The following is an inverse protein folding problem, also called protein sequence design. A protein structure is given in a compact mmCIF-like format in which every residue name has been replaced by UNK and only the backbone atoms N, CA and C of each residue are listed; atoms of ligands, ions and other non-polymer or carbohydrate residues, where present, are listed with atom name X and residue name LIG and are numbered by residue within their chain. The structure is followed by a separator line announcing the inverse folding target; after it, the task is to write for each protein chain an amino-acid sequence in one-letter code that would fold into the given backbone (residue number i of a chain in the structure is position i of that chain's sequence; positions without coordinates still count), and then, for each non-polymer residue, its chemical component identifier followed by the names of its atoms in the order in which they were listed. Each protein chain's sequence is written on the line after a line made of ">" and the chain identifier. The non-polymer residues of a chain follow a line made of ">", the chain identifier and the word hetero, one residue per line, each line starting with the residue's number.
data_IF_372751498867
#
_entry.id   IF_372751498867
#
_cell.length_a   1.000
_cell.length_b   1.000
_cell.length_c   1.000
_cell.angle_alpha   90.00
_cell.angle_beta   90.00
_cell.angle_gamma   90.00
#
_symmetry.space_group_name_H-M   'P 1'
#
loop_
_entity.id
_entity.type
_entity.pdbx_description
1 polymer ?
#
# COMPACT_ATOMS: atom_id res chain seq x y z
N UNK A 1 24.37 69.86 -43.01
CA UNK A 1 24.45 68.24 -42.53
C UNK A 1 24.62 68.06 -40.75
N UNK A 2 23.17 68.25 -40.77
CA UNK A 2 23.05 67.87 -38.76
C UNK A 2 22.57 66.25 -38.94
N UNK A 3 22.96 65.56 -37.44
CA UNK A 3 22.55 64.51 -37.30
C UNK A 3 22.85 64.27 -35.85
N UNK A 4 21.56 64.13 -35.17
CA UNK A 4 21.66 64.13 -33.57
C UNK A 4 21.80 62.89 -33.02
N UNK A 5 22.50 63.05 -32.23
CA UNK A 5 22.49 62.03 -30.77
C UNK A 5 21.94 61.96 -29.75
N UNK A 6 20.86 61.29 -29.58
CA UNK A 6 20.50 61.22 -28.08
C UNK A 6 20.61 60.12 -26.93
N UNK A 7 20.45 60.50 -25.43
CA UNK A 7 21.01 59.74 -24.46
C UNK A 7 20.32 58.32 -24.53
N UNK A 8 20.84 57.33 -23.78
CA UNK A 8 20.04 56.17 -23.45
C UNK A 8 19.65 55.55 -22.05
N UNK A 9 18.37 55.81 -21.79
CA UNK A 9 18.06 55.27 -20.76
C UNK A 9 18.54 53.86 -20.66
N UNK A 10 18.58 53.57 -19.18
CA UNK A 10 18.83 52.38 -18.56
C UNK A 10 17.45 52.03 -17.70
N UNK A 11 16.50 50.63 -17.38
CA UNK A 11 15.53 50.05 -17.01
C UNK A 11 16.23 50.38 -15.57
N UNK A 12 15.07 50.38 -14.41
CA UNK A 12 15.49 49.85 -12.77
C UNK A 12 15.10 48.46 -12.81
N UNK A 13 16.24 47.42 -11.90
CA UNK A 13 16.40 46.44 -11.52
C UNK A 13 15.32 45.92 -10.67
N UNK A 14 14.92 44.90 -11.06
CA UNK A 14 13.61 44.61 -10.36
C UNK A 14 13.90 43.14 -9.75
N UNK A 15 15.60 43.18 -8.91
CA UNK A 15 15.37 42.23 -8.01
C UNK A 15 15.13 42.48 -6.65
N UNK A 16 15.74 43.62 -5.82
CA UNK A 16 15.00 43.38 -4.58
C UNK A 16 14.21 43.88 -3.86
N UNK A 17 12.86 44.20 -4.87
CA UNK A 17 11.55 43.91 -4.06
C UNK A 17 10.80 42.36 -4.28
N UNK A 18 11.49 41.36 -5.16
CA UNK A 18 11.35 40.26 -5.10
C UNK A 18 11.84 39.36 -3.91
N UNK A 19 13.16 39.68 -3.16
CA UNK A 19 13.65 39.26 -1.57
C UNK A 19 12.65 39.50 -1.01
N UNK A 20 12.20 40.74 -0.53
CA UNK A 20 11.33 41.25 0.55
C UNK A 20 9.76 40.63 0.40
N UNK A 21 9.87 40.61 -0.83
CA UNK A 21 7.64 39.74 -0.68
C UNK A 21 8.57 38.09 -0.29
N UNK A 22 9.31 37.46 -0.62
CA UNK A 22 9.75 36.27 -0.56
C UNK A 22 9.95 36.31 1.11
N UNK A 23 10.90 37.06 2.13
CA UNK A 23 11.23 36.82 3.11
C UNK A 23 9.87 37.19 3.90
N UNK A 24 8.81 38.18 4.02
CA UNK A 24 7.73 38.34 4.15
C UNK A 24 6.58 37.04 4.16
N UNK A 25 6.50 36.41 3.10
CA UNK A 25 5.61 35.34 2.85
C UNK A 25 6.61 33.99 3.68
N UNK A 26 7.48 34.08 3.94
CA UNK A 26 8.24 33.14 4.98
C UNK A 26 7.99 33.64 6.34
N UNK A 27 7.63 34.64 6.96
CA UNK A 27 7.68 35.07 8.29
C UNK A 27 6.08 34.47 8.22
N UNK A 28 5.15 34.33 7.28
CA UNK A 28 3.44 34.72 7.54
C UNK A 28 3.63 33.17 7.97
N UNK A 29 4.71 31.98 7.37
CA UNK A 29 4.35 30.48 7.02
C UNK A 29 4.60 30.26 8.67
N UNK A 30 5.83 31.00 9.39
CA UNK A 30 5.74 30.28 10.98
C UNK A 30 5.01 31.01 11.55
N UNK A 31 3.69 31.87 11.42
CA UNK A 31 2.60 32.06 12.62
C UNK A 31 1.11 31.09 12.15
N UNK A 32 1.67 30.23 11.65
CA UNK A 32 0.46 29.25 11.14
C UNK A 32 0.59 28.45 12.37
N UNK A 33 -0.63 28.42 13.24
CA UNK A 33 -1.63 28.15 14.43
C UNK A 33 -1.10 26.24 14.00
N UNK A 34 -0.54 25.53 15.11
CA UNK A 34 -0.40 24.69 15.13
C UNK A 34 -1.89 23.52 14.44
N UNK A 35 -1.30 22.51 13.27
CA UNK A 35 -3.09 22.20 12.81
C UNK A 35 -3.65 21.28 14.08
N UNK A 36 -5.00 21.39 14.68
CA UNK A 36 -5.16 20.65 15.42
C UNK A 36 -5.28 19.32 15.30
N UNK A 37 -4.60 18.54 16.49
CA UNK A 37 -4.75 16.78 16.69
C UNK A 37 -6.11 16.27 15.92
N UNK A 38 -6.48 15.63 15.42
CA UNK A 38 -6.95 14.64 15.18
C UNK A 38 -7.58 14.13 16.11
N UNK A 39 -9.17 13.46 16.47
CA UNK A 39 -9.60 13.23 17.23
C UNK A 39 -9.94 11.80 17.38
N UNK A 40 -10.04 10.74 18.21
CA UNK A 40 -10.16 9.22 18.21
C UNK A 40 -11.27 9.27 17.84
N UNK A 41 -11.73 7.56 17.07
CA UNK A 41 -13.14 7.55 16.39
C UNK A 41 -13.84 7.34 17.77
N UNK A 42 -14.95 7.61 18.26
CA UNK A 42 -15.99 7.92 19.17
C UNK A 42 -17.01 6.27 19.07
N UNK A 43 -17.05 5.60 20.34
CA UNK A 43 -17.59 4.49 20.72
C UNK A 43 -18.67 4.28 19.92
N UNK A 44 -19.95 5.06 19.85
CA UNK A 44 -21.08 4.99 19.17
C UNK A 44 -20.72 4.83 17.56
N UNK A 45 -19.64 5.50 17.08
CA UNK A 45 -19.97 5.41 15.70
C UNK A 45 -19.51 3.99 15.77
N UNK A 46 -18.39 3.18 16.09
CA UNK A 46 -17.68 1.91 15.91
C UNK A 46 -19.27 1.30 16.03
N UNK A 47 -19.91 1.72 16.96
CA UNK A 47 -20.89 0.13 17.61
C UNK A 47 -21.75 0.42 16.29
N UNK A 48 -22.25 1.77 15.20
CA UNK A 48 -22.93 2.02 14.24
C UNK A 48 -22.32 0.94 13.00
N UNK A 49 -21.20 0.82 13.29
CA UNK A 49 -20.30 0.55 12.04
C UNK A 49 -20.43 -1.51 12.37
N UNK A 50 -20.90 -2.00 13.56
CA UNK A 50 -20.56 -3.41 13.68
C UNK A 50 -22.15 -3.80 13.31
N UNK A 51 -23.40 -3.06 13.47
CA UNK A 51 -24.55 -3.08 13.15
C UNK A 51 -25.28 -3.08 11.87
N UNK A 52 -24.23 -2.44 10.92
CA UNK A 52 -24.45 -2.06 9.44
C UNK A 52 -24.37 -3.30 8.71
N UNK A 53 -25.13 -4.80 8.79
CA UNK A 53 -24.98 -4.95 7.27
C UNK A 53 -25.26 -4.45 5.82
N UNK A 54 -25.19 -4.95 4.81
CA UNK A 54 -25.68 -3.35 3.71
C UNK A 54 -26.97 -4.18 3.34
N UNK A 55 -28.09 -2.81 4.29
CA UNK A 55 -29.35 -3.20 3.51
C UNK A 55 -29.74 -1.96 2.46
N UNK A 56 -30.25 -2.35 1.40
CA UNK A 56 -30.57 -1.64 0.54
C UNK A 56 -30.75 -0.42 0.11
N UNK A 57 -32.05 -0.12 1.58
CA UNK A 57 -32.93 0.95 1.36
C UNK A 57 -32.12 1.87 2.61
N UNK A 58 -30.94 1.83 3.00
CA UNK A 58 -30.99 2.92 3.78
C UNK A 58 -29.75 4.07 2.70
N UNK A 59 -30.28 5.28 2.78
CA UNK A 59 -29.65 6.66 2.22
C UNK A 59 -27.99 6.74 2.68
N UNK A 60 -27.55 6.70 1.79
CA UNK A 60 -26.16 7.04 1.43
C UNK A 60 -25.11 7.36 2.74
N UNK A 61 -24.30 6.26 3.41
CA UNK A 61 -23.73 7.42 4.49
C UNK A 61 -22.84 8.47 4.91
N UNK A 62 -23.00 9.57 4.98
CA UNK A 62 -22.60 10.88 4.95
C UNK A 62 -21.08 11.18 5.05
N UNK A 63 -20.78 9.80 5.87
CA UNK A 63 -18.88 9.22 6.54
C UNK A 63 -18.84 7.96 5.91
N UNK A 64 -17.71 7.68 5.74
CA UNK A 64 -16.76 6.23 5.19
C UNK A 64 -15.91 6.20 6.79
N UNK A 65 -15.65 4.63 6.72
CA UNK A 65 -14.66 4.48 7.88
C UNK A 65 -13.76 3.51 6.79
N UNK A 66 -12.61 4.37 6.32
CA UNK A 66 -11.67 4.02 5.59
C UNK A 66 -10.49 3.46 6.36
N UNK A 67 -9.98 2.48 6.30
CA UNK A 67 -8.75 1.79 6.38
C UNK A 67 -7.60 1.82 5.59
N UNK A 68 -7.01 2.38 6.13
CA UNK A 68 -5.78 2.73 5.61
C UNK A 68 -4.10 1.88 6.02
N UNK A 69 -3.31 1.33 5.27
CA UNK A 69 -2.65 0.21 5.04
C UNK A 69 -1.51 0.44 4.67
N UNK A 70 -1.29 1.43 3.45
CA UNK A 70 -0.11 1.87 2.97
C UNK A 70 0.09 3.34 2.90
N UNK A 71 0.88 3.58 2.23
CA UNK A 71 1.49 5.49 2.27
C UNK A 71 -0.04 6.31 3.00
N UNK A 72 -1.44 5.77 2.47
CA UNK A 72 -2.24 6.27 3.19
C UNK A 72 -2.39 6.52 4.93
N UNK A 73 -1.72 6.23 5.55
CA UNK A 73 -1.11 5.97 7.01
C UNK A 73 -0.31 7.15 6.88
N UNK A 74 0.74 7.92 6.30
CA UNK A 74 1.29 8.53 6.53
C UNK A 74 0.49 10.13 5.81
N UNK A 75 0.76 11.17 6.94
CA UNK A 75 -0.13 12.36 6.86
C UNK A 75 0.92 13.17 5.94
N UNK A 76 1.95 12.96 5.30
CA UNK A 76 2.28 13.37 4.19
C UNK A 76 1.74 13.19 2.72
N UNK A 77 0.78 12.00 2.97
CA UNK A 77 0.25 11.58 1.35
C UNK A 77 -1.46 12.11 2.19
N UNK A 78 -1.74 12.04 3.46
CA UNK A 78 -3.12 11.60 3.66
C UNK A 78 -3.50 13.57 3.48
N UNK A 79 -2.85 14.04 4.61
CA UNK A 79 -3.34 15.40 4.88
C UNK A 79 -2.73 16.52 4.00
N UNK A 80 -1.15 15.78 3.42
CA UNK A 80 0.08 16.38 2.99
C UNK A 80 -0.95 16.63 1.11
N UNK A 81 -0.51 15.34 0.37
CA UNK A 81 -0.41 15.17 -1.06
C UNK A 81 -1.78 15.37 -1.60
N UNK A 82 -2.95 14.38 -0.94
CA UNK A 82 -4.29 14.47 -0.94
C UNK A 82 -5.12 15.61 -0.59
N UNK A 83 -4.31 16.14 0.91
CA UNK A 83 -5.34 17.72 1.42
C UNK A 83 -6.62 17.07 2.10
N UNK A 84 -6.80 15.31 2.59
CA UNK A 84 -7.88 15.68 2.75
C UNK A 84 -7.68 14.99 4.43
N UNK A 85 -8.63 15.97 5.34
CA UNK A 85 -8.69 16.08 6.86
C UNK A 85 -9.43 14.79 7.26
N UNK A 86 -9.41 13.99 8.28
CA UNK A 86 -10.07 13.10 8.37
C UNK A 86 -10.89 13.87 9.77
N UNK A 87 -12.19 13.49 9.72
CA UNK A 87 -13.01 13.66 10.73
C UNK A 87 -12.56 12.96 12.70
N UNK A 88 -12.40 11.65 12.52
CA UNK A 88 -12.03 10.83 13.44
C UNK A 88 -10.59 9.63 13.35
N UNK A 89 -9.76 9.72 13.71
CA UNK A 89 -8.87 8.14 13.48
C UNK A 89 -9.23 7.18 14.83
N UNK A 90 -8.63 5.75 14.38
CA UNK A 90 -8.38 5.25 15.38
C UNK A 90 -7.54 3.90 14.76
N UNK A 91 -6.84 3.00 15.61
CA UNK A 91 -5.84 2.30 15.10
C UNK A 91 -6.63 1.07 15.21
N UNK A 92 -6.05 -0.26 14.32
CA UNK A 92 -6.29 -1.43 14.29
C UNK A 92 -5.94 -2.62 13.54
N UNK A 93 -6.63 -3.48 14.33
CA UNK A 93 -5.84 -4.55 13.60
C UNK A 93 -6.74 -5.54 12.76
N UNK A 94 -6.74 -6.37 11.69
CA UNK A 94 -7.60 -6.70 10.63
C UNK A 94 -6.77 -8.22 10.49
N UNK A 95 -6.98 -8.98 11.52
CA UNK A 95 -7.01 -10.73 11.87
C UNK A 95 -6.95 -11.26 10.28
N UNK A 96 -7.97 -10.89 9.29
CA UNK A 96 -8.01 -11.84 8.14
C UNK A 96 -7.04 -11.36 7.07
N UNK A 97 -6.54 -10.25 7.06
CA UNK A 97 -5.57 -9.90 6.37
C UNK A 97 -4.35 -10.22 6.93
N UNK A 98 -3.18 -10.02 5.93
CA UNK A 98 -1.90 -9.81 6.02
C UNK A 98 -1.49 -8.84 5.15
N UNK A 99 -0.38 -7.52 5.54
CA UNK A 99 -0.11 -7.13 4.49
C UNK A 99 1.21 -7.65 3.16
N UNK A 100 0.92 -7.40 1.89
CA UNK A 100 1.69 -7.77 0.98
C UNK A 100 2.21 -6.56 0.18
N UNK A 101 3.41 -6.85 -0.33
CA UNK A 101 3.85 -5.97 -1.95
C UNK A 101 3.51 -6.33 -3.36
N UNK A 102 2.20 -6.91 -3.71
CA UNK A 102 1.85 -6.97 -4.92
C UNK A 102 1.78 -6.58 -5.79
N UNK A 103 0.92 -5.08 -4.87
CA UNK A 103 0.24 -4.10 -6.10
C UNK A 103 1.79 -3.35 -7.24
N UNK A 104 1.42 -3.57 -8.87
CA UNK A 104 2.35 -3.63 -9.69
C UNK A 104 2.73 -1.76 -9.98
N UNK A 105 4.37 -1.24 -10.09
CA UNK A 105 3.92 0.15 -9.58
C UNK A 105 4.82 0.10 -11.29
N UNK A 106 6.11 0.80 -11.26
CA UNK A 106 6.61 0.80 -12.52
C UNK A 106 8.40 0.59 -12.27
N UNK A 107 8.66 -0.41 -13.07
CA UNK A 107 9.81 -1.18 -12.64
C UNK A 107 10.98 -0.07 -12.25
N UNK A 108 12.05 -0.68 -11.68
CA UNK A 108 13.43 0.34 -11.57
C UNK A 108 13.41 1.79 -10.89
N UNK A 109 12.27 2.10 -10.58
CA UNK A 109 11.36 3.34 -9.95
C UNK A 109 10.72 2.83 -8.66
N UNK A 110 9.78 2.23 -8.85
CA UNK A 110 8.46 2.38 -7.93
C UNK A 110 8.01 0.94 -8.48
N UNK A 111 8.74 -0.13 -7.94
CA UNK A 111 8.30 -1.31 -8.80
C UNK A 111 7.08 -1.74 -8.00
N UNK A 112 6.54 -1.90 -7.02
CA UNK A 112 5.72 -2.52 -6.11
C UNK A 112 4.92 -1.51 -4.90
N UNK A 113 3.88 -1.42 -4.82
CA UNK A 113 3.17 -0.73 -3.59
C UNK A 113 2.51 -1.99 -2.71
N UNK A 114 1.83 -1.71 -1.60
CA UNK A 114 1.15 -2.02 -0.76
C UNK A 114 -0.11 -2.77 -0.78
N UNK A 115 -0.32 -3.85 -1.25
CA UNK A 115 -1.48 -4.64 -0.88
C UNK A 115 -1.59 -5.45 0.19
N UNK A 116 -3.20 -5.93 0.50
CA UNK A 116 -3.46 -6.79 1.13
C UNK A 116 -3.16 -8.62 0.30
N UNK A 117 -3.36 -9.25 1.63
CA UNK A 117 -3.62 -11.13 1.27
C UNK A 117 -4.24 -11.81 2.54
N UNK A 118 -5.41 -12.21 2.31
CA UNK A 118 -6.17 -12.72 2.91
C UNK A 118 -5.15 -14.47 3.79
N UNK A 119 -5.72 -13.99 5.31
CA UNK A 119 -4.88 -15.53 5.75
C UNK A 119 -5.98 -16.23 6.08
N UNK A 120 -5.31 -17.40 5.85
CA UNK A 120 -5.99 -18.74 5.74
C UNK A 120 -5.96 -18.91 7.31
N UNK A 121 -7.33 -18.06 8.36
CA UNK A 121 -7.79 -18.25 9.63
C UNK A 121 -8.62 -19.23 9.50
N UNK A 122 -8.54 -20.20 10.42
CA UNK A 122 -9.57 -20.94 10.51
C UNK A 122 -10.95 -20.24 11.20
N UNK A 123 -11.89 -19.98 10.29
CA UNK A 123 -12.71 -19.12 10.20
C UNK A 123 -13.64 -19.57 11.44
N UNK A 124 -13.45 -20.83 12.32
CA UNK A 124 -14.28 -20.80 13.27
C UNK A 124 -13.75 -20.17 14.64
N UNK A 125 -12.72 -19.29 14.47
CA UNK A 125 -12.08 -18.66 15.83
C UNK A 125 -12.39 -17.37 15.73
N UNK A 126 -13.16 -17.05 14.48
CA UNK A 126 -13.52 -15.14 15.03
C UNK A 126 -14.53 -15.34 16.39
N UNK A 127 -13.73 -14.79 17.52
CA UNK A 127 -14.89 -15.27 18.76
C UNK A 127 -16.21 -14.70 18.31
N UNK A 128 -17.08 -14.92 18.33
CA UNK A 128 -18.78 -14.65 18.69
C UNK A 128 -19.23 -14.34 19.47
N UNK A 129 -18.05 -14.59 20.85
CA UNK A 129 -18.58 -13.84 22.12
C UNK A 129 -17.24 -12.98 22.35
N UNK A 130 -17.82 -12.07 23.06
CA UNK A 130 -16.58 -10.77 23.39
C UNK A 130 -16.74 -11.67 25.08
N UNK A 131 -16.51 -12.87 25.43
CA UNK A 131 -15.75 -13.61 26.38
C UNK A 131 -14.71 -15.09 26.17
N UNK A 132 -13.48 -14.32 25.51
CA UNK A 132 -12.24 -15.38 24.60
C UNK A 132 -11.61 -14.86 23.88
N UNK A 133 -11.21 -13.34 23.61
CA UNK A 133 -10.15 -13.37 23.05
C UNK A 133 -9.13 -14.28 23.05
N UNK A 134 -8.02 -15.01 21.89
CA UNK A 134 -6.63 -15.28 22.57
C UNK A 134 -5.74 -13.52 22.89
N UNK A 135 -5.02 -13.90 23.95
CA UNK A 135 -4.26 -13.17 24.82
C UNK A 135 -3.17 -12.62 23.93
N UNK A 136 -3.25 -12.35 22.76
CA UNK A 136 -2.09 -11.90 21.75
C UNK A 136 -2.20 -10.57 21.72
N UNK A 137 -2.32 -9.71 22.25
CA UNK A 137 -2.44 -8.56 23.10
C UNK A 137 -1.51 -8.03 24.33
N UNK A 138 -1.42 -8.85 24.88
CA UNK A 138 -0.04 -8.39 25.75
C UNK A 138 1.08 -7.80 25.40
N UNK A 139 1.34 -6.50 25.72
CA UNK A 139 2.90 -6.19 25.84
C UNK A 139 3.53 -7.26 25.97
N UNK A 140 4.64 -8.30 25.03
CA UNK A 140 5.02 -9.46 25.23
C UNK A 140 5.07 -10.44 24.70
N UNK A 141 3.97 -10.36 23.94
CA UNK A 141 3.44 -11.56 22.67
C UNK A 141 3.65 -11.53 21.63
N UNK A 142 4.37 -12.19 20.90
CA UNK A 142 5.12 -11.61 19.59
C UNK A 142 3.56 -11.29 18.69
N UNK A 143 4.04 -10.55 17.55
CA UNK A 143 3.19 -10.22 16.65
C UNK A 143 2.74 -11.28 15.99
N UNK A 144 1.09 -11.53 15.56
CA UNK A 144 0.89 -12.79 14.62
C UNK A 144 0.71 -12.98 12.75
N UNK A 145 1.20 -11.80 12.74
CA UNK A 145 1.41 -11.76 11.24
C UNK A 145 0.06 -10.86 10.67
N UNK A 146 -0.93 -10.46 11.49
CA UNK A 146 -2.13 -9.71 11.03
C UNK A 146 -1.74 -8.15 10.37
N UNK A 147 -2.43 -7.74 9.78
CA UNK A 147 -2.67 -6.69 9.20
C UNK A 147 -2.70 -5.54 10.03
N UNK A 148 -2.00 -4.27 10.44
CA UNK A 148 -2.25 -3.10 11.35
C UNK A 148 -2.29 -2.24 10.45
N UNK A 149 -3.00 -1.24 10.52
CA UNK A 149 -3.10 -0.49 10.09
C UNK A 149 -4.16 1.00 10.66
N UNK A 150 -4.68 2.22 10.19
CA UNK A 150 -5.37 2.97 10.63
C UNK A 150 -6.85 3.46 9.92
N UNK A 151 -7.93 3.25 10.73
CA UNK A 151 -8.94 3.25 10.18
C UNK A 151 -9.34 5.04 10.56
N UNK A 152 -9.58 5.79 9.09
CA UNK A 152 -10.23 7.40 9.01
C UNK A 152 -11.33 7.47 8.97
N UNK A 153 -12.10 8.43 9.30
CA UNK A 153 -13.42 8.41 9.58
C UNK A 153 -13.40 9.72 8.50
N UNK A 154 -13.44 9.12 7.37
CA UNK A 154 -13.80 10.60 6.21
C UNK A 154 -15.20 11.14 5.47
N UNK A 155 -15.23 12.36 5.05
CA UNK A 155 -16.58 12.66 4.31
C UNK A 155 -16.91 11.25 2.98
N UNK A 156 -17.62 11.14 2.27
CA UNK A 156 -18.34 10.78 0.97
C UNK A 156 -17.45 11.52 0.05
N UNK A 157 -17.27 12.81 -0.09
CA UNK A 157 -16.68 13.69 -1.14
C UNK A 157 -15.17 13.53 -1.00
N UNK A 158 -14.42 13.32 0.50
CA UNK A 158 -12.78 12.73 0.52
C UNK A 158 -12.72 11.72 0.01
N UNK A 159 -13.20 10.71 0.22
CA UNK A 159 -13.42 9.04 -0.22
C UNK A 159 -13.57 8.84 -1.61
N UNK A 160 -14.34 9.94 -2.24
CA UNK A 160 -14.52 9.54 -3.88
C UNK A 160 -12.76 10.20 -4.30
N UNK A 161 -12.20 11.18 -3.40
CA UNK A 161 -10.81 11.81 -3.95
C UNK A 161 -9.94 10.56 -4.05
N UNK A 162 -9.90 9.64 -2.69
CA UNK A 162 -8.98 8.43 -2.52
C UNK A 162 -9.45 7.50 -3.25
N UNK A 163 -10.44 7.19 -3.89
CA UNK A 163 -10.61 6.39 -4.82
C UNK A 163 -10.30 6.84 -5.83
N UNK A 164 -10.66 7.91 -6.60
CA UNK A 164 -9.76 8.82 -7.85
C UNK A 164 -8.13 8.21 -7.77
N UNK A 165 -7.56 8.87 -6.35
CA UNK A 165 -6.01 8.74 -6.73
C UNK A 165 -5.58 7.33 -6.39
N UNK A 166 -6.30 6.05 -5.68
CA UNK A 166 -5.88 5.10 -5.48
C UNK A 166 -5.78 4.00 -6.83
N UNK A 167 -5.92 5.07 -8.36
CA UNK A 167 -6.32 4.06 -9.16
C UNK A 167 -7.75 4.05 -9.86
N UNK A 168 -8.72 4.82 -9.17
CA UNK A 168 -10.22 4.93 -9.56
C UNK A 168 -10.85 4.12 -10.03
N UNK A 169 -10.27 2.68 -9.31
CA UNK A 169 -11.19 1.51 -9.31
C UNK A 169 -10.71 0.51 -10.52
N UNK A 170 -9.56 0.91 -10.98
CA UNK A 170 -8.83 0.08 -11.93
C UNK A 170 -8.21 -1.15 -11.30
N UNK A 171 -7.27 -0.65 -10.49
CA UNK A 171 -6.10 -1.30 -9.47
C UNK A 171 -7.03 -2.44 -8.64
N UNK A 172 -7.68 -1.88 -7.55
CA UNK A 172 -8.47 -1.69 -6.33
C UNK A 172 -9.66 -2.01 -6.46
N UNK A 173 -9.91 -2.97 -6.31
CA UNK A 173 -11.51 -3.53 -5.29
C UNK A 173 -12.02 -3.19 -4.04
N UNK A 174 -12.72 -2.20 -4.17
CA UNK A 174 -13.73 -1.94 -2.63
C UNK A 174 -13.91 -3.38 -2.01
N UNK A 175 -13.13 -3.29 -0.67
CA UNK A 175 -13.78 -4.29 0.13
C UNK A 175 -14.21 -4.12 1.50
N UNK A 176 -15.33 -4.65 2.69
CA UNK A 176 -15.21 -4.58 3.79
C UNK A 176 -14.79 -5.45 4.75
N UNK A 177 -13.72 -5.10 5.86
CA UNK A 177 -13.03 -5.99 6.33
C UNK A 177 -13.61 -5.70 8.15
N UNK A 178 -13.41 -6.78 9.06
CA UNK A 178 -13.85 -6.22 10.46
C UNK A 178 -12.37 -6.09 10.44
N UNK A 179 -12.44 -5.19 11.64
CA UNK A 179 -11.34 -4.34 12.26
C UNK A 179 -11.22 -4.44 13.97
N UNK A 180 -10.39 -4.75 14.43
CA UNK A 180 -10.19 -5.00 16.05
C UNK A 180 -9.26 -3.77 16.54
N UNK A 181 -10.05 -2.10 17.38
CA UNK A 181 -9.37 -1.62 17.96
C UNK A 181 -8.12 -2.17 18.83
N UNK A 182 -7.05 -1.29 18.57
CA UNK A 182 -5.71 -1.73 18.95
C UNK A 182 -5.48 -0.17 19.91
N UNK A 183 -4.91 -0.57 21.26
CA UNK A 183 -4.86 -0.07 23.01
C UNK A 183 -3.46 1.37 21.71
N UNK A 184 -4.04 2.46 22.03
CA UNK A 184 -3.10 3.57 21.82
C UNK A 184 -3.20 4.88 23.04
N UNK A 185 -2.12 5.40 23.17
CA UNK A 185 -2.60 6.28 24.43
C UNK A 185 -3.84 7.64 24.14
N UNK A 186 -4.33 7.26 22.95
CA UNK A 186 -6.16 8.05 22.68
C UNK A 186 -7.12 6.93 22.76
N UNK A 187 -7.21 5.55 23.01
CA UNK A 187 -8.17 4.84 23.24
C UNK A 187 -7.99 3.84 23.60
N UNK A 188 -8.28 3.19 25.03
CA UNK A 188 -8.39 2.14 26.06
C UNK A 188 -8.89 0.73 25.03
N UNK A 189 -8.07 -0.30 24.87
CA UNK A 189 -8.95 -1.37 24.11
C UNK A 189 -9.43 -2.17 24.67
N UNK A 190 -9.76 -2.46 25.97
CA UNK A 190 -9.93 -3.57 27.10
C UNK A 190 -12.03 -3.89 26.95
N UNK A 191 -12.16 -3.05 25.83
CA UNK A 191 -13.87 -3.29 26.00
C UNK A 191 -14.29 -3.73 24.40
N UNK A 192 -13.20 -3.40 23.66
CA UNK A 192 -13.06 -2.86 22.19
C UNK A 192 -14.11 -3.62 21.09
N UNK A 193 -15.30 -3.56 20.67
CA UNK A 193 -15.96 -4.58 20.11
C UNK A 193 -15.25 -4.65 18.58
N UNK A 194 -15.46 -5.49 17.58
CA UNK A 194 -14.51 -5.74 16.05
C UNK A 194 -15.83 -4.88 15.27
N UNK A 195 -15.50 -4.17 14.28
CA UNK A 195 -16.73 -2.87 13.66
C UNK A 195 -15.68 -2.95 12.36
N UNK A 196 -16.82 -2.95 11.46
CA UNK A 196 -16.62 -3.09 9.73
C UNK A 196 -16.08 -1.42 9.42
N UNK A 197 -14.84 -1.57 8.44
CA UNK A 197 -14.33 -0.48 7.49
C UNK A 197 -14.14 -1.11 6.25
N UNK A 198 -14.42 0.26 5.18
CA UNK A 198 -13.87 -0.25 3.93
C UNK A 198 -12.69 -0.14 3.66
N UNK A 199 -11.92 -1.03 2.94
CA UNK A 199 -10.60 -0.80 2.04
C UNK A 199 -10.31 -1.16 1.18
N UNK A 200 -9.07 -1.07 0.26
CA UNK A 200 -8.83 -1.09 -1.00
C UNK A 200 -7.85 -2.42 -1.27
N UNK A 201 -8.51 -3.30 -2.02
CA UNK A 201 -7.48 -4.52 -2.05
C UNK A 201 -7.31 -5.12 -3.66
N UNK A 202 -6.51 -5.24 -4.31
CA UNK A 202 -5.89 -5.52 -5.77
C UNK A 202 -6.13 -7.00 -5.51
N UNK A 203 -7.08 -7.57 -6.44
CA UNK A 203 -7.37 -9.03 -6.92
C UNK A 203 -5.80 -9.81 -7.22
N UNK A 204 -5.34 -10.98 -7.24
CA UNK A 204 -4.80 -11.72 -8.13
C UNK A 204 -5.52 -12.15 -9.05
N UNK A 205 -4.86 -12.03 -10.33
CA UNK A 205 -5.99 -11.93 -11.32
C UNK A 205 -5.97 -13.61 -11.86
N UNK A 206 -6.41 -14.65 -10.52
CA UNK A 206 -6.75 -16.08 -11.03
C UNK A 206 -8.04 -16.16 -10.55
N UNK A 207 -8.95 -14.78 -10.21
CA UNK A 207 -10.25 -15.09 -9.68
C UNK A 207 -11.11 -14.36 -10.81
N UNK A 208 -10.32 -13.71 -11.49
CA UNK A 208 -11.50 -13.35 -12.88
C UNK A 208 -12.32 -14.10 -14.04
N UNK A 209 -13.42 -14.70 -12.83
CA UNK A 209 -14.39 -15.52 -14.03
C UNK A 209 -15.14 -14.82 -14.70
N UNK A 210 -14.52 -13.84 -15.19
CA UNK A 210 -15.25 -12.67 -16.43
C UNK A 210 -15.43 -13.05 -18.02
N UNK A 211 -16.14 -13.06 -18.51
CA UNK A 211 -16.90 -13.32 -20.12
C UNK A 211 -16.27 -12.61 -21.07
N UNK A 212 -14.68 -12.23 -20.70
CA UNK A 212 -14.15 -11.59 -21.83
C UNK A 212 -13.96 -12.40 -23.13
N UNK A 213 -14.12 -12.14 -24.14
CA UNK A 213 -14.02 -12.28 -25.26
C UNK A 213 -12.19 -12.91 -25.95
N UNK A 214 -12.08 -14.23 -26.95
CA UNK A 214 -10.78 -14.67 -26.95
C UNK A 214 -9.89 -13.90 -27.67
N UNK A 215 -10.19 -12.63 -27.86
CA UNK A 215 -9.10 -11.65 -28.21
C UNK A 215 -8.15 -11.46 -26.92
N UNK A 216 -9.49 -10.59 -26.29
CA UNK A 216 -9.08 -10.04 -24.67
C UNK A 216 -8.08 -11.00 -24.15
N UNK A 217 -9.04 -12.14 -23.79
CA UNK A 217 -8.00 -13.67 -23.36
C UNK A 217 -6.66 -13.73 -23.53
N UNK A 218 -6.22 -13.64 -24.81
CA UNK A 218 -5.16 -13.69 -25.68
C UNK A 218 -3.91 -12.77 -24.89
N UNK A 219 -4.70 -11.24 -25.29
CA UNK A 219 -3.79 -9.81 -25.00
C UNK A 219 -3.68 -10.31 -23.32
N UNK A 220 -4.60 -10.37 -22.32
CA UNK A 220 -4.51 -10.56 -21.18
C UNK A 220 -3.65 -11.87 -20.69
N UNK A 221 -3.28 -12.74 -21.24
CA UNK A 221 -2.57 -14.22 -21.02
C UNK A 221 -1.16 -13.77 -21.39
N UNK A 222 -0.73 -12.89 -22.44
CA UNK A 222 0.35 -12.30 -22.93
C UNK A 222 0.95 -11.48 -21.77
N UNK A 223 0.16 -10.16 -21.67
CA UNK A 223 0.44 -9.19 -20.59
C UNK A 223 0.57 -9.62 -18.92
N UNK A 224 0.00 -10.92 -18.80
CA UNK A 224 -0.34 -11.21 -17.45
C UNK A 224 -0.10 -13.09 -16.96
N UNK A 225 1.00 -13.02 -16.97
CA UNK A 225 1.88 -14.27 -16.83
C UNK A 225 1.29 -14.16 -15.14
N UNK A 226 1.16 -15.89 -14.95
CA UNK A 226 0.55 -15.99 -13.15
C UNK A 226 1.32 -15.15 -12.42
N UNK A 227 0.43 -14.46 -11.48
CA UNK A 227 0.92 -13.95 -10.33
C UNK A 227 1.51 -14.53 -9.62
N UNK A 228 1.06 -16.00 -9.52
CA UNK A 228 1.18 -17.18 -8.27
C UNK A 228 2.82 -17.27 -7.69
N UNK A 229 3.64 -16.47 -8.31
CA UNK A 229 5.25 -16.58 -8.27
C UNK A 229 5.95 -14.84 -8.46
N UNK A 230 4.92 -14.01 -8.50
CA UNK A 230 5.67 -12.78 -8.55
C UNK A 230 5.07 -12.00 -7.56
N UNK A 231 3.97 -11.75 -6.64
CA UNK A 231 3.82 -11.31 -5.64
C UNK A 231 3.95 -11.37 -4.21
N UNK A 232 5.33 -12.22 -4.16
CA UNK A 232 5.63 -12.74 -3.35
C UNK A 232 7.28 -12.32 -3.07
N UNK A 233 7.98 -11.53 -4.26
CA UNK A 233 9.08 -10.88 -4.26
C UNK A 233 9.84 -9.62 -4.75
N UNK A 234 8.42 -8.69 -5.11
CA UNK A 234 8.98 -7.45 -5.73
C UNK A 234 9.43 -6.84 -4.10
N UNK A 235 10.17 -5.98 -4.36
CA UNK A 235 11.09 -5.36 -3.01
C UNK A 235 10.35 -3.50 -3.33
N UNK A 236 9.41 -3.03 -2.66
CA UNK A 236 8.95 -1.49 -2.30
C UNK A 236 10.12 -0.62 -2.69
N UNK A 237 9.99 0.80 -2.79
CA UNK A 237 11.52 1.76 -3.31
C UNK A 237 11.10 2.31 -1.55
N UNK A 238 12.85 2.19 -1.48
CA UNK A 238 12.96 3.41 -0.01
C UNK A 238 12.29 4.83 0.35
N UNK A 239 11.68 5.01 -0.73
CA UNK A 239 10.87 5.97 -0.27
C UNK A 239 9.42 6.15 0.15
N UNK A 240 9.00 4.68 -0.60
CA UNK A 240 7.59 4.43 0.18
C UNK A 240 7.84 3.41 1.43
N UNK A 241 8.59 2.41 1.32
CA UNK A 241 8.76 2.17 2.65
C UNK A 241 9.14 3.34 3.71
N UNK A 242 9.48 4.04 3.64
CA UNK A 242 9.93 5.49 4.42
C UNK A 242 8.30 5.53 4.98
N UNK A 243 6.92 5.90 4.01
CA UNK A 243 6.07 6.62 4.30
C UNK A 243 5.36 5.73 5.27
N UNK A 244 5.89 4.22 4.99
CA UNK A 244 4.46 2.94 5.43
C UNK A 244 5.32 3.72 7.19
N UNK A 245 6.97 3.40 7.09
CA UNK A 245 7.41 3.85 8.76
C UNK A 245 7.08 4.95 9.51
N UNK A 246 6.96 5.98 8.73
CA UNK A 246 6.66 7.42 9.24
C UNK A 246 5.21 7.03 9.57
N UNK A 247 4.13 6.76 8.59
CA UNK A 247 2.97 6.56 9.33
C UNK A 247 2.67 5.41 10.64
N UNK A 248 3.14 4.45 10.21
CA UNK A 248 3.52 3.54 11.39
C UNK A 248 3.73 4.38 12.83
N UNK A 249 4.90 5.33 12.49
CA UNK A 249 5.14 6.17 13.48
C UNK A 249 4.64 7.44 14.23
N UNK A 250 4.05 8.05 13.40
CA UNK A 250 3.04 9.07 13.62
C UNK A 250 1.63 8.30 14.28
N UNK A 251 1.25 7.61 14.03
CA UNK A 251 0.03 7.14 14.47
C UNK A 251 0.17 6.36 16.09
N UNK A 252 1.75 5.68 15.86
CA UNK A 252 2.16 5.16 17.44
C UNK A 252 1.00 3.41 17.44
N UNK A 253 1.42 2.88 15.91
CA UNK A 253 1.29 1.25 15.81
C UNK A 253 1.90 0.63 17.13
N UNK A 254 1.84 -0.83 17.64
CA UNK A 254 2.66 -2.15 18.36
C UNK A 254 3.77 -1.44 17.68
N UNK A 255 4.86 -1.66 18.72
CA UNK A 255 6.42 -1.50 18.53
C UNK A 255 6.93 -3.03 17.41
N UNK A 256 6.64 -4.05 17.47
CA UNK A 256 6.21 -5.41 16.92
C UNK A 256 6.19 -5.29 15.61
N UNK A 257 5.64 -3.75 15.60
CA UNK A 257 4.68 -4.00 13.87
C UNK A 257 5.44 -2.63 12.96
N UNK A 258 5.71 -1.76 13.57
CA UNK A 258 6.64 -1.36 13.56
C UNK A 258 8.35 -1.50 12.99
N UNK A 259 9.27 -2.51 14.36
CA UNK A 259 10.32 -3.41 13.85
C UNK A 259 9.92 -4.31 12.85
N UNK A 260 8.64 -4.83 12.58
CA UNK A 260 8.27 -5.61 10.98
C UNK A 260 8.51 -4.71 10.22
N UNK A 261 7.73 -4.15 10.11
CA UNK A 261 8.25 -2.66 8.69
C UNK A 261 9.44 -1.79 8.57
N UNK A 262 10.37 -2.21 9.70
CA UNK A 262 11.53 -1.56 10.10
C UNK A 262 12.56 -3.05 9.16
N UNK A 263 12.47 -3.64 9.13
CA UNK A 263 13.09 -4.88 8.81
C UNK A 263 13.14 -5.23 7.24
N UNK A 264 11.84 -4.54 6.34
CA UNK A 264 11.54 -4.29 5.12
C UNK A 264 12.56 -4.25 4.33
N UNK A 265 13.42 -4.34 3.78
CA UNK A 265 14.12 -4.53 2.45
C UNK A 265 13.51 -3.76 1.22
N UNK A 266 14.63 -2.06 1.39
CA UNK A 266 14.08 -1.68 0.08
C UNK A 266 14.93 -2.20 -1.42
N UNK A 267 13.74 -1.61 -2.33
CA UNK A 267 14.85 -1.76 -3.42
C UNK A 267 16.10 -0.77 -3.61
N UNK A 268 16.95 -1.35 -4.13
CA UNK A 268 17.80 -0.69 -4.42
C UNK A 268 18.42 -1.00 -6.16
N UNK A 269 18.59 -0.30 -6.85
CA UNK A 269 19.49 -0.53 -7.87
C UNK A 269 21.40 -0.43 -7.45
N UNK A 270 21.84 -2.24 -7.96
CA UNK A 270 22.42 -2.14 -7.69
C UNK A 270 23.91 -2.04 -8.73
N UNK A 271 23.25 -2.01 -10.09
CA UNK A 271 24.61 -2.03 -11.22
C UNK A 271 23.56 -0.60 -12.20
N UNK A 272 24.59 0.01 -12.84
CA UNK A 272 24.87 1.05 -13.61
C UNK A 272 24.05 0.82 -14.44
N UNK A 273 23.60 -0.74 -14.94
CA UNK A 273 22.97 -1.23 -16.40
C UNK A 273 21.13 -1.03 -15.91
N UNK A 274 21.57 -1.16 -14.64
CA UNK A 274 19.55 -0.97 -14.33
C UNK A 274 19.57 0.32 -14.22
N UNK A 275 20.45 1.28 -14.07
CA UNK A 275 20.07 2.94 -14.39
C UNK A 275 19.94 3.44 -15.45
N UNK A 276 20.24 2.89 -16.81
CA UNK A 276 20.44 2.46 -17.92
C UNK A 276 18.85 1.97 -18.54
N UNK A 277 18.07 1.13 -17.99
CA UNK A 277 17.63 0.30 -17.78
C UNK A 277 16.19 1.20 -17.64
N UNK A 278 16.42 1.94 -15.95
CA UNK A 278 15.45 2.66 -15.84
C UNK A 278 15.41 4.17 -17.06
N UNK A 279 16.45 4.60 -17.11
CA UNK A 279 16.03 5.82 -18.13
C UNK A 279 15.32 5.35 -19.33
N UNK A 280 16.01 4.77 -19.93
CA UNK A 280 15.11 4.11 -21.30
C UNK A 280 13.85 3.69 -20.62
N UNK A 281 12.94 3.18 -19.64
CA UNK A 281 11.92 2.98 -19.37
C UNK A 281 11.24 3.86 -19.15
N UNK A 282 11.91 4.96 -18.38
CA UNK A 282 10.93 6.19 -18.26
C UNK A 282 10.84 7.24 -19.57
N UNK A 283 12.23 7.38 -20.20
CA UNK A 283 11.75 8.37 -21.26
C UNK A 283 10.78 7.76 -22.23
N UNK A 284 10.50 6.30 -22.34
CA UNK A 284 9.16 6.19 -23.15
C UNK A 284 8.32 5.65 -22.81
N UNK A 285 8.13 5.64 -21.50
CA UNK A 285 6.54 5.54 -20.51
C UNK A 285 6.31 6.18 -19.92
N UNK A 286 7.18 7.14 -19.37
CA UNK A 286 6.55 8.54 -18.27
C UNK A 286 6.02 9.48 -19.14
N UNK A 287 6.00 9.81 -20.16
CA UNK A 287 4.66 10.65 -20.97
C UNK A 287 3.85 10.80 -21.27
N UNK A 288 3.73 9.11 -21.67
CA UNK A 288 2.18 8.56 -21.64
C UNK A 288 1.69 8.46 -20.27
N UNK A 289 2.09 7.75 -19.19
CA UNK A 289 1.45 7.86 -17.91
C UNK A 289 1.49 9.12 -17.37
N UNK A 290 2.01 10.41 -17.71
CA UNK A 290 2.41 11.87 -17.53
C UNK A 290 0.94 12.32 -17.84
N UNK A 291 0.47 11.70 -19.68
CA UNK A 291 -0.61 12.78 -20.06
C UNK A 291 -1.54 11.81 -19.54
N UNK A 292 -1.50 10.66 -19.44
CA UNK A 292 -3.10 9.58 -18.63
C UNK A 292 -3.34 10.53 -17.39
N UNK A 293 -2.15 10.33 -16.33
CA UNK A 293 -2.56 11.29 -14.94
C UNK A 293 -3.09 12.47 -15.25
N UNK A 294 -3.24 13.44 -16.17
CA UNK A 294 -3.68 14.95 -16.62
C UNK A 294 -5.03 14.62 -16.97
N UNK A 295 -4.98 13.65 -17.73
CA UNK A 295 -6.37 13.61 -18.23
C UNK A 295 -7.53 13.14 -17.17
N UNK A 296 -7.27 12.09 -16.70
CA UNK A 296 -7.84 11.51 -15.24
C UNK A 296 -7.99 12.72 -14.50
N UNK A 297 -7.37 13.58 -14.29
CA UNK A 297 -7.47 14.47 -13.29
C UNK A 297 -8.34 15.56 -13.78
N UNK A 298 -8.86 15.78 -15.18
CA UNK A 298 -9.61 16.77 -15.68
C UNK A 298 -10.94 15.82 -16.20
N UNK A 299 -10.88 14.83 -16.27
CA UNK A 299 -12.21 13.79 -16.65
C UNK A 299 -12.87 12.76 -15.56
N UNK A 300 -12.09 13.17 -14.66
CA UNK A 300 -12.33 12.02 -13.37
C UNK A 300 -14.11 11.96 -12.93
N UNK A 301 -15.17 11.78 -13.41
CA UNK A 301 -16.65 11.87 -13.25
C UNK A 301 -16.98 12.47 -11.79
N UNK A 302 -17.82 12.82 -11.29
CA UNK A 302 -18.24 13.32 -9.93
C UNK A 302 -18.10 11.93 -8.68
N UNK A 303 -18.17 10.78 -9.76
CA UNK A 303 -18.31 9.26 -8.84
C UNK A 303 -16.86 8.60 -8.35
N UNK A 304 -16.09 9.82 -8.72
CA UNK A 304 -14.52 9.21 -8.39
C UNK A 304 -14.07 8.28 -9.10
N UNK A 305 -14.61 7.07 -10.18
CA UNK A 305 -14.20 5.83 -10.83
C UNK A 305 -14.01 6.43 -12.32
N UNK A 306 -12.95 6.00 -12.86
CA UNK A 306 -12.56 6.28 -14.34
C UNK A 306 -13.77 5.81 -15.20
N UNK A 307 -14.06 6.71 -16.45
CA UNK A 307 -14.47 5.74 -17.43
C UNK A 307 -14.16 4.23 -17.89
N UNK A 308 -15.12 3.11 -17.75
CA UNK A 308 -14.53 2.08 -18.24
C UNK A 308 -13.18 2.01 -19.74
N UNK A 309 -13.50 2.33 -20.20
CA UNK A 309 -12.44 2.92 -21.82
C UNK A 309 -11.35 3.15 -21.42
N UNK A 310 -11.24 4.14 -20.67
CA UNK A 310 -10.20 4.91 -20.08
C UNK A 310 -9.51 3.97 -19.16
N UNK A 311 -10.32 3.16 -18.06
CA UNK A 311 -9.54 2.24 -17.15
C UNK A 311 -8.53 1.08 -18.10
N UNK A 312 -9.79 0.65 -18.96
CA UNK A 312 -9.01 -0.43 -20.12
C UNK A 312 -7.94 -0.16 -21.19
N UNK A 313 -7.91 1.12 -21.46
CA UNK A 313 -6.62 1.66 -22.57
C UNK A 313 -5.11 1.57 -21.50
N UNK A 314 -5.61 2.61 -20.03
CA UNK A 314 -4.72 2.29 -18.72
C UNK A 314 -3.88 0.77 -18.89
N UNK A 315 -5.01 0.13 -18.45
CA UNK A 315 -4.51 -1.49 -18.12
C UNK A 315 -3.74 -1.88 -19.57
N UNK A 316 -3.78 -2.15 -20.63
CA UNK A 316 -2.99 -1.83 -22.10
C UNK A 316 -2.29 -1.54 -21.94
N UNK A 317 -1.79 -0.08 -21.55
CA UNK A 317 -0.33 0.91 -21.54
C UNK A 317 0.45 -0.11 -20.69
N UNK A 318 -0.15 -0.21 -19.21
CA UNK A 318 0.73 -1.06 -18.16
C UNK A 318 0.99 -2.24 -18.42
N UNK A 319 -0.02 -2.69 -19.32
CA UNK A 319 0.37 -4.60 -19.62
C UNK A 319 1.48 -4.27 -20.59
N UNK A 320 1.27 -3.59 -21.32
CA UNK A 320 2.43 -3.35 -22.58
C UNK A 320 3.81 -2.62 -22.31
N UNK A 321 3.69 -1.92 -20.56
CA UNK A 321 5.26 -1.74 -20.47
C UNK A 321 5.61 -3.09 -19.61
N UNK A 322 4.62 -3.75 -18.77
CA UNK A 322 5.45 -4.61 -18.68
C UNK A 322 6.17 -6.02 -19.19
N UNK A 323 5.36 -5.69 -20.17
CA UNK A 323 5.64 -7.11 -21.55
C UNK A 323 7.22 -6.50 -22.04
N UNK A 324 7.57 -5.07 -22.10
CA UNK A 324 8.41 -4.30 -22.42
C UNK A 324 9.43 -4.65 -21.49
N UNK A 325 9.26 -4.39 -20.17
CA UNK A 325 10.90 -4.87 -19.01
C UNK A 325 10.47 -6.36 -19.10
N UNK A 326 9.49 -7.07 -19.19
CA UNK A 326 10.31 -8.69 -18.82
C UNK A 326 10.73 -9.05 -19.83
N UNK A 327 10.14 -8.89 -21.17
CA UNK A 327 10.97 -9.47 -22.27
C UNK A 327 11.59 -9.13 -22.95
N UNK A 328 12.45 -7.92 -22.98
CA UNK A 328 13.57 -7.13 -22.83
C UNK A 328 14.61 -6.21 -21.76
N UNK A 329 13.80 -5.37 -20.92
CA UNK A 329 14.69 -4.56 -20.02
C UNK A 329 15.10 -5.68 -18.95
N UNK A 330 14.42 -6.61 -18.47
CA UNK A 330 14.89 -7.33 -17.28
C UNK A 330 16.11 -8.33 -17.88
N UNK A 331 15.97 -8.74 -19.29
CA UNK A 331 17.06 -9.98 -19.40
C UNK A 331 18.60 -8.46 -19.81
N UNK A 332 18.15 -7.29 -20.38
CA UNK A 332 19.50 -6.61 -21.18
C UNK A 332 19.84 -5.60 -19.73
N UNK A 333 18.93 -5.48 -18.57
CA UNK A 333 19.95 -4.54 -18.01
C UNK A 333 19.44 -4.58 -16.20
N UNK A 334 19.29 -6.08 -15.99
CA UNK A 334 19.23 -6.48 -14.83
C UNK A 334 17.64 -6.14 -14.08
N UNK A 335 17.67 -6.97 -12.57
CA UNK A 335 16.15 -7.13 -12.23
C UNK A 335 15.76 -5.60 -11.67
N UNK A 336 14.51 -4.92 -12.19
CA UNK A 336 13.88 -3.61 -12.07
C UNK A 336 13.19 -3.74 -10.78
N UNK A 337 12.84 -5.09 -9.75
CA UNK A 337 11.98 -4.78 -8.64
C UNK A 337 12.29 -5.72 -7.58
N UNK A 338 13.69 -6.20 -7.78
CA UNK A 338 14.42 -6.59 -6.82
C UNK A 338 16.03 -6.32 -6.70
N UNK A 339 16.42 -6.07 -5.76
CA UNK A 339 17.69 -6.03 -5.21
C UNK A 339 18.51 -6.95 -5.49
N UNK A 340 19.80 -7.40 -6.25
CA UNK A 340 20.38 -8.03 -7.24
C UNK A 340 21.46 -8.03 -6.23
N UNK A 341 21.77 -9.62 -5.66
CA UNK A 341 23.27 -9.86 -5.09
C UNK A 341 24.10 -9.78 -5.53
N UNK A 342 25.53 -8.82 -5.26
CA UNK A 342 26.85 -8.89 -5.74
C UNK A 342 26.87 -10.49 -5.78
N UNK A 343 27.41 -11.65 -6.95
CA UNK A 343 28.19 -12.56 -7.06
C UNK A 343 29.82 -12.27 -6.48
N UNK A 344 29.82 -11.61 -5.67
CA UNK A 344 31.54 -11.27 -5.42
C UNK A 344 31.59 -11.36 -3.81
N UNK A 345 30.65 -11.49 -3.13
CA UNK A 345 31.16 -12.07 -1.98
C UNK A 345 30.74 -13.15 -1.98
N UNK A 346 31.93 -14.15 -2.49
CA UNK A 346 31.92 -15.73 -1.85
C UNK A 346 32.40 -15.87 -0.50
N UNK A 347 31.21 -15.77 0.29
CA UNK A 347 31.33 -16.29 2.12
C UNK A 347 29.96 -16.61 2.71
N UNK A 348 30.32 -17.52 2.29
CA UNK A 348 28.60 -18.42 2.48
C UNK A 348 28.76 -19.97 1.91
N UNK A 349 29.41 -21.21 2.68
CA UNK A 349 29.49 -21.83 2.01
C UNK A 349 27.40 -22.81 1.84
N UNK A 350 27.59 -23.76 1.30
CA UNK A 350 26.39 -24.44 1.04
C UNK A 350 25.32 -25.13 2.71
N UNK A 351 24.76 -24.25 2.87
CA UNK A 351 23.41 -24.48 4.03
C UNK A 351 23.23 -25.64 3.79
N UNK A 352 23.83 -27.38 4.31
CA UNK A 352 23.23 -28.12 4.27
C UNK A 352 22.22 -28.53 5.41
N UNK A 353 20.92 -28.47 4.75
CA UNK A 353 19.67 -29.11 5.64
C UNK A 353 20.15 -30.38 5.80
N UNK A 354 20.38 -30.12 7.25
CA UNK A 354 20.42 -31.19 8.28
C UNK A 354 18.52 -31.45 8.69
N UNK A 355 18.52 -32.31 7.84
CA UNK A 355 17.50 -33.44 8.46
C UNK A 355 17.03 -33.95 9.51
N UNK A 356 15.83 -33.17 10.41
CA UNK A 356 16.07 -33.47 12.08
C UNK A 356 14.74 -34.57 11.86
N UNK A 357 15.63 -35.30 11.33
CA UNK A 357 14.77 -36.87 11.70
C UNK A 357 14.68 -36.90 13.23
N UNK A 358 13.83 -37.00 13.70
CA UNK A 358 13.66 -37.31 15.35
C UNK A 358 13.89 -38.60 15.41
N UNK A 359 14.66 -38.90 16.12
CA UNK A 359 14.88 -40.75 16.75
C UNK A 359 13.44 -40.93 17.90
N UNK A 360 13.13 -41.26 17.38
CA UNK A 360 12.02 -42.30 18.28
C UNK A 360 12.50 -43.23 18.90
N UNK A 361 12.43 -43.64 20.17
CA UNK A 361 13.16 -44.79 20.86
C UNK A 361 12.12 -45.71 20.73
N UNK A 362 12.60 -46.84 19.92
CA UNK A 362 11.87 -48.11 20.46
C UNK A 362 12.06 -48.54 21.17
N UNK A 363 11.12 -49.06 22.20
CA UNK A 363 10.91 -50.20 23.33
C UNK A 363 10.56 -51.75 22.59
N UNK A 364 11.42 -52.11 22.91
CA UNK A 364 11.38 -53.70 22.99
C UNK A 364 9.97 -54.59 23.66
N UNK A 365 9.05 -55.23 22.79
CA UNK A 365 7.79 -55.79 23.11
C UNK A 365 7.99 -57.29 23.21
N UNK A 366 8.28 -57.28 24.43
CA UNK A 366 8.23 -58.64 25.19
C UNK A 366 6.96 -59.62 24.43
N UNK A 367 6.77 -60.32 23.37
CA UNK A 367 5.85 -61.12 23.09
C UNK A 367 6.21 -62.63 23.73
N UNK A 368 5.48 -62.93 24.60
CA UNK A 368 5.70 -64.04 25.28
C UNK A 368 4.29 -65.24 23.71
N UNK A 369 4.94 -66.29 23.18
CA UNK A 369 4.70 -67.39 22.60
C UNK A 369 5.40 -68.65 23.46
N UNK A 370 4.33 -69.27 24.04
CA UNK A 370 4.34 -70.91 24.88
C UNK A 370 3.53 -71.69 24.38
N UNK A 371 4.27 -73.15 23.68
CA UNK A 371 3.75 -74.42 23.69
C UNK A 371 2.85 -74.73 22.56
N UNK A 372 3.91 -76.11 22.33
CA UNK A 372 3.14 -77.37 21.81
C UNK A 372 3.65 -77.61 20.09
N UNK A 373 4.01 -78.47 20.48
CA UNK A 373 4.07 -79.49 19.01
C UNK A 373 5.94 -80.05 19.08
#
# INVERSE_FOLDING_TARGET
>A
MSSHRAPSETPPSLAPAALDEAEASSQHARQAVPPRPIPATGAERLSQATETAPDSDRPEPQTVLYLAYGSNMAAATFLGMRGIRPLSQINVSVPSLRLTFSLRGVPYWEPCFANVGFRDLPFRDLPDKAAGLPETHREGAGWDGSLMGVVYEVTAKDYRTILRTEGAGSSYKEIVVPCIPIKNKLFEADKAKPFLAKTLYAPHNDDDDDDDGRCCRRLRAVTQRPVSSRGRDSQPSARYLKLLRDGAGEHGLPESYQAYLASLQPFVKTHWRQKMGQSLLLLTWAPLLMAFFKTTHLLADETGRLPKWLAAAMNMVFGLMWINYEAILKPLFGDGERTERDEGSRDGGPIRRQRLEGKADEAPLLSSDGGGG
#
